data_IF_452407155524
#
_entry.id   IF_452407155524
#
_cell.length_a   1.000
_cell.length_b   1.000
_cell.length_c   1.000
_cell.angle_alpha   90.00
_cell.angle_beta   90.00
_cell.angle_gamma   90.00
#
_symmetry.space_group_name_H-M   'P 1'
#
loop_
_entity.id
_entity.type
_entity.pdbx_description
1 polymer ?
#
# COMPACT_ATOMS: atom_id res chain seq x y z
N UNK A 1 9.75 -8.15 -20.27
CA UNK A 1 8.59 -9.08 -19.40
C UNK A 1 8.69 -9.06 -18.05
N UNK A 2 9.18 -10.14 -17.84
CA UNK A 2 9.78 -10.57 -16.41
C UNK A 2 10.63 -8.85 -16.05
N UNK A 3 11.54 -8.58 -16.61
CA UNK A 3 12.49 -7.86 -16.31
C UNK A 3 12.07 -6.64 -15.84
N UNK A 4 11.21 -6.16 -16.75
CA UNK A 4 10.07 -4.90 -16.46
C UNK A 4 9.20 -5.30 -15.35
N UNK A 5 8.57 -6.12 -15.35
CA UNK A 5 7.65 -6.39 -13.94
C UNK A 5 8.50 -6.37 -12.97
N UNK A 6 9.67 -6.56 -12.54
CA UNK A 6 10.28 -6.55 -11.13
C UNK A 6 11.25 -4.80 -11.38
N UNK A 7 11.65 -4.22 -12.07
CA UNK A 7 11.76 -2.74 -12.28
C UNK A 7 10.40 -2.49 -11.82
N UNK A 8 8.81 -2.62 -12.13
CA UNK A 8 7.86 -1.89 -11.37
C UNK A 8 7.91 -2.57 -10.21
N UNK A 9 7.95 -3.67 -9.78
CA UNK A 9 7.58 -4.10 -8.32
C UNK A 9 8.60 -3.27 -7.09
N UNK A 10 9.95 -2.86 -8.18
CA UNK A 10 10.49 -2.14 -6.61
C UNK A 10 10.14 -0.45 -6.54
N UNK A 11 9.53 -0.17 -7.90
CA UNK A 11 8.97 1.30 -7.38
C UNK A 11 7.96 1.16 -6.48
N UNK A 12 8.35 2.44 -5.74
CA UNK A 12 7.63 3.08 -4.69
C UNK A 12 5.86 3.32 -4.78
N UNK A 13 5.21 3.66 -5.93
CA UNK A 13 4.15 4.01 -6.79
C UNK A 13 3.77 3.17 -7.30
N UNK A 14 2.21 2.69 -7.57
CA UNK A 14 1.85 1.45 -8.29
C UNK A 14 0.46 2.05 -8.55
N UNK A 15 0.20 2.25 -10.22
CA UNK A 15 -0.52 2.99 -10.66
C UNK A 15 -2.07 1.81 -10.49
N UNK A 16 -2.95 2.16 -10.47
CA UNK A 16 -4.54 1.55 -10.56
C UNK A 16 -4.92 2.10 -12.10
N UNK A 17 -5.22 0.49 -12.56
CA UNK A 17 -6.55 1.12 -14.12
C UNK A 17 -7.19 2.18 -14.31
N UNK A 18 -7.92 2.45 -12.82
CA UNK A 18 -9.02 3.97 -12.93
C UNK A 18 -7.73 4.95 -13.04
N UNK A 19 -6.73 4.93 -12.48
CA UNK A 19 -5.77 6.21 -12.75
C UNK A 19 -5.52 6.76 -11.10
N UNK A 20 -5.93 5.86 -10.59
CA UNK A 20 -5.47 5.80 -8.81
C UNK A 20 -4.26 5.73 -9.04
N UNK A 21 -3.70 5.23 -7.73
CA UNK A 21 -2.67 4.76 -7.61
C UNK A 21 -2.34 4.73 -5.85
N UNK A 22 -1.23 3.50 -5.47
CA UNK A 22 -1.04 2.91 -4.25
C UNK A 22 0.15 3.35 -4.26
N UNK A 23 0.96 3.45 -2.97
CA UNK A 23 2.26 4.34 -2.66
C UNK A 23 2.64 3.23 -1.32
N UNK A 24 3.71 2.47 -1.63
CA UNK A 24 4.34 1.65 -0.88
C UNK A 24 5.51 2.02 0.15
N UNK A 25 5.56 1.97 1.52
CA UNK A 25 6.70 2.46 2.29
C UNK A 25 7.13 1.22 3.29
N UNK A 26 8.20 1.16 3.11
CA UNK A 26 9.42 0.02 4.33
C UNK A 26 9.78 1.18 5.38
N UNK A 27 8.94 1.33 6.00
CA UNK A 27 9.59 1.69 7.95
C UNK A 27 10.30 0.50 8.22
N UNK A 28 11.24 0.94 9.85
CA UNK A 28 11.53 -0.57 10.65
C UNK A 28 11.06 -1.00 11.08
N UNK A 29 9.89 -0.64 11.74
CA UNK A 29 8.68 -1.59 12.03
C UNK A 29 7.61 -2.18 11.31
N UNK A 30 7.20 -1.43 10.75
CA UNK A 30 5.92 -1.75 9.50
C UNK A 30 6.00 -1.04 8.31
N UNK A 31 5.24 -1.51 6.98
CA UNK A 31 5.08 -1.18 5.98
C UNK A 31 3.68 -0.68 5.88
N UNK A 32 4.00 1.35 4.97
CA UNK A 32 2.53 1.35 5.03
C UNK A 32 2.08 1.67 3.47
N UNK A 33 1.18 1.54 3.63
CA UNK A 33 0.41 1.90 2.21
C UNK A 33 -0.76 2.83 1.81
N UNK A 34 -0.74 3.65 0.98
CA UNK A 34 -1.76 5.12 0.98
C UNK A 34 -2.05 4.74 -0.27
N UNK A 35 -3.33 4.97 -0.77
CA UNK A 35 -4.35 4.68 -1.98
C UNK A 35 -4.86 6.32 -2.54
N UNK A 36 -4.27 6.70 -3.36
CA UNK A 36 -4.88 8.44 -4.04
C UNK A 36 -5.70 7.45 -4.72
N UNK A 37 -6.65 8.55 -5.26
CA UNK A 37 -7.58 8.64 -6.49
C UNK A 37 -6.69 9.23 -7.43
N UNK A 38 -7.02 9.34 -8.53
CA UNK A 38 -6.81 9.57 -10.07
C UNK A 38 -7.09 11.58 -9.86
N UNK A 39 -7.22 11.72 -10.98
CA UNK A 39 -7.46 13.40 -11.59
C UNK A 39 -8.73 13.14 -12.00
N UNK A 40 -9.19 12.28 -12.10
CA UNK A 40 -10.58 12.15 -12.95
C UNK A 40 -12.09 11.81 -12.15
N UNK A 41 -11.05 12.53 -10.81
CA UNK A 41 -12.84 12.19 -9.82
C UNK A 41 -14.26 13.66 -10.44
N UNK A 42 -15.47 12.59 -11.37
CA UNK A 42 -15.98 13.63 -11.62
C UNK A 42 -17.13 13.93 -10.86
N UNK A 43 -17.72 14.87 -10.53
CA UNK A 43 -18.01 16.09 -9.52
C UNK A 43 -19.46 15.73 -9.22
N UNK A 44 -20.06 14.56 -9.60
CA UNK A 44 -21.61 14.64 -9.39
C UNK A 44 -21.67 13.15 -8.46
N UNK A 45 -20.54 12.45 -8.06
CA UNK A 45 -20.54 11.25 -7.57
C UNK A 45 -19.09 11.09 -6.62
N UNK A 46 -18.57 11.80 -6.23
CA UNK A 46 -17.21 11.89 -4.87
C UNK A 46 -17.61 10.21 -4.24
N UNK A 47 -18.77 10.10 -3.68
CA UNK A 47 -18.67 9.03 -2.91
C UNK A 47 -17.96 7.76 -3.77
N UNK A 48 -18.95 7.47 -4.83
CA UNK A 48 -19.40 6.38 -5.61
C UNK A 48 -17.75 6.17 -6.40
N UNK A 49 -16.85 7.33 -6.26
CA UNK A 49 -15.84 7.15 -7.02
C UNK A 49 -14.48 6.52 -6.19
N UNK A 50 -14.72 7.29 -4.99
CA UNK A 50 -13.87 7.09 -3.80
C UNK A 50 -14.00 5.67 -3.56
N UNK A 51 -15.46 4.80 -3.45
CA UNK A 51 -15.69 3.76 -3.27
C UNK A 51 -15.06 2.23 -4.33
N UNK A 52 -15.40 2.98 -5.40
CA UNK A 52 -14.29 1.69 -6.49
C UNK A 52 -12.97 2.04 -6.49
N UNK A 53 -12.40 2.92 -6.44
CA UNK A 53 -10.97 3.58 -6.54
C UNK A 53 -10.42 2.40 -4.97
N UNK A 54 -11.27 2.59 -3.91
CA UNK A 54 -10.57 1.74 -2.49
C UNK A 54 -10.55 -0.16 -3.13
N UNK A 55 -11.88 -0.32 -3.43
CA UNK A 55 -12.27 -1.61 -4.25
C UNK A 55 -11.28 -1.96 -4.96
N UNK A 56 -11.00 -1.36 -5.77
CA UNK A 56 -9.97 -1.66 -7.07
C UNK A 56 -8.13 -2.04 -6.15
N UNK A 57 -7.98 -0.80 -5.21
CA UNK A 57 -7.07 -0.49 -4.34
C UNK A 57 -6.60 -1.80 -3.52
N UNK A 58 -7.88 -2.23 -2.91
CA UNK A 58 -7.87 -3.24 -2.12
C UNK A 58 -7.35 -4.87 -2.53
N UNK A 59 -7.81 -5.09 -3.86
CA UNK A 59 -7.17 -6.18 -4.82
C UNK A 59 -5.78 -6.09 -5.16
N UNK A 60 -5.48 -4.83 -5.79
CA UNK A 60 -3.65 -4.60 -5.96
C UNK A 60 -2.73 -4.43 -4.50
N UNK A 61 -3.58 -4.10 -3.24
CA UNK A 61 -2.61 -4.03 -2.28
C UNK A 61 -2.37 -5.55 -1.77
N UNK A 62 -3.24 -6.69 -2.57
CA UNK A 62 -3.47 -7.96 -1.79
C UNK A 62 -2.30 -8.42 -3.09
N UNK A 63 -2.74 -8.08 -3.60
CA UNK A 63 -1.44 -8.86 -5.07
C UNK A 63 -0.09 -8.45 -5.19
N UNK A 64 0.36 -6.78 -4.70
CA UNK A 64 1.40 -6.27 -4.71
C UNK A 64 2.20 -7.09 -3.08
N UNK A 65 1.29 -7.21 -1.93
CA UNK A 65 2.11 -7.96 -1.22
C UNK A 65 2.21 -9.30 -1.39
N UNK A 66 1.95 -10.05 -2.45
CA UNK A 66 2.62 -11.26 -2.17
C UNK A 66 3.98 -10.90 -3.98
N UNK A 67 3.37 -10.14 -4.79
CA UNK A 67 4.52 -10.22 -5.30
C UNK A 67 5.98 -9.34 -5.07
N UNK A 68 5.68 -8.70 -4.00
CA UNK A 68 7.01 -7.72 -3.85
C UNK A 68 7.66 -9.10 -2.18
N UNK A 69 6.86 -10.01 -1.43
CA UNK A 69 7.13 -10.68 -0.64
C UNK A 69 6.85 -9.97 0.68
N UNK A 70 5.89 -8.71 0.61
CA UNK A 70 5.99 -8.08 1.91
C UNK A 70 5.74 -8.69 3.14
N UNK A 71 5.97 -8.92 4.20
CA UNK A 71 5.63 -9.63 5.73
C UNK A 71 5.76 -8.55 6.86
N UNK A 72 5.44 -9.26 8.04
CA UNK A 72 4.93 -8.55 9.44
C UNK A 72 3.64 -7.78 9.23
N UNK A 73 3.90 -5.98 10.03
CA UNK A 73 2.76 -5.60 10.25
C UNK A 73 2.84 -4.79 8.87
N UNK A 74 1.32 -4.51 8.50
CA UNK A 74 1.15 -3.62 7.24
C UNK A 74 0.00 -2.98 7.39
N UNK A 75 -0.17 -1.39 7.53
CA UNK A 75 -1.03 -0.61 7.60
C UNK A 75 -1.51 0.33 6.06
N UNK A 76 -2.74 0.04 6.14
CA UNK A 76 -3.02 0.63 4.71
C UNK A 76 -4.40 1.88 5.00
N UNK A 77 -4.14 2.94 4.51
CA UNK A 77 -4.63 4.12 4.58
C UNK A 77 -5.78 4.19 3.16
N UNK A 78 -6.78 3.52 3.32
CA UNK A 78 -7.77 3.73 2.59
C UNK A 78 -8.50 5.10 2.20
N UNK A 79 -8.86 5.67 0.99
CA UNK A 79 -9.25 6.98 0.98
C UNK A 79 -10.72 7.18 1.65
N UNK A 80 -10.79 8.29 2.78
CA UNK A 80 -11.94 8.57 3.61
C UNK A 80 -13.36 8.04 2.79
N UNK A 81 -14.36 7.47 3.72
CA UNK A 81 -15.69 6.99 2.71
C UNK A 81 -16.67 7.31 4.08
N UNK A 82 -17.88 8.14 3.32
CA UNK A 82 -18.46 8.62 4.60
C UNK A 82 -19.25 7.23 4.86
N UNK A 83 -19.89 6.55 3.85
CA UNK A 83 -20.60 5.56 3.94
C UNK A 83 -19.89 4.43 5.07
N UNK A 84 -20.51 4.06 5.88
CA UNK A 84 -20.29 2.41 7.03
C UNK A 84 -20.15 1.54 6.63
N UNK A 85 -21.06 1.02 5.20
CA UNK A 85 -20.88 0.38 4.87
C UNK A 85 -20.29 -0.10 3.53
N UNK A 86 -20.10 0.77 3.10
CA UNK A 86 -18.70 0.99 1.79
C UNK A 86 -17.24 0.60 2.37
N UNK A 87 -16.95 0.91 3.31
CA UNK A 87 -15.85 0.64 4.60
C UNK A 87 -15.91 -0.57 4.92
N UNK A 88 -17.16 -1.36 5.08
CA UNK A 88 -16.96 -2.68 5.24
C UNK A 88 -16.84 -3.57 3.99
N UNK A 89 -17.77 -3.04 2.82
CA UNK A 89 -17.02 -4.01 1.90
C UNK A 89 -15.80 -4.04 1.11
N UNK A 90 -14.76 -2.74 1.35
CA UNK A 90 -13.86 -2.29 1.47
C UNK A 90 -13.02 -3.77 1.99
N UNK A 91 -13.25 -4.18 3.10
CA UNK A 91 -12.56 -4.95 4.32
C UNK A 91 -12.65 -6.35 3.47
N UNK A 92 -14.11 -6.62 3.21
CA UNK A 92 -14.51 -7.92 2.60
C UNK A 92 -13.91 -7.95 1.25
N UNK A 93 -13.57 -7.29 0.66
CA UNK A 93 -13.20 -7.27 -0.76
C UNK A 93 -11.68 -7.86 -0.31
N UNK A 94 -10.95 -6.66 0.54
CA UNK A 94 -9.48 -7.04 0.93
C UNK A 94 -9.27 -8.31 1.14
N UNK A 95 -10.49 -9.17 2.20
CA UNK A 95 -9.84 -10.43 3.33
C UNK A 95 -10.59 -11.32 1.85
N UNK A 96 -11.06 -11.20 0.83
CA UNK A 96 -11.78 -11.63 -0.30
C UNK A 96 -10.25 -12.49 -1.18
N UNK A 97 -9.81 -10.93 -1.37
CA UNK A 97 -8.15 -10.93 -2.53
C UNK A 97 -7.11 -11.51 -1.74
N UNK A 98 -6.71 -11.15 -0.43
CA UNK A 98 -5.97 -12.19 0.84
C UNK A 98 -6.38 -13.33 0.48
N UNK A 99 -7.35 -14.17 0.04
CA UNK A 99 -7.53 -15.49 0.25
C UNK A 99 -6.72 -16.57 -0.78
N UNK A 100 -6.44 -15.37 -1.49
CA UNK A 100 -5.69 -16.51 -2.60
C UNK A 100 -4.11 -16.39 -2.29
N UNK A 101 -3.71 -15.33 -1.07
CA UNK A 101 -2.27 -16.11 -0.24
C UNK A 101 -2.35 -17.06 0.23
N UNK A 102 -1.15 -17.70 0.04
CA UNK A 102 -1.08 -19.20 0.74
C UNK A 102 -0.34 -18.80 1.87
N UNK A 103 0.38 -17.38 1.96
CA UNK A 103 0.89 -16.91 3.33
C UNK A 103 -0.20 -16.63 4.39
N UNK A 104 0.06 -17.10 5.95
CA UNK A 104 -0.83 -16.70 6.76
C UNK A 104 -1.14 -15.21 7.02
N UNK A 105 -1.83 -14.74 6.85
CA UNK A 105 -3.20 -12.89 7.02
C UNK A 105 -3.22 -13.08 7.88
N UNK A 106 -3.49 -12.41 9.31
CA UNK A 106 -4.65 -11.57 9.69
C UNK A 106 -5.13 -10.02 9.80
N UNK A 107 -5.97 -9.77 8.95
CA UNK A 107 -6.85 -8.72 8.88
C UNK A 107 -7.55 -8.10 9.76
N UNK A 108 -7.49 -6.81 10.50
CA UNK A 108 -8.37 -6.63 11.64
C UNK A 108 -9.16 -5.14 11.44
N UNK A 109 -10.16 -5.18 12.00
CA UNK A 109 -11.51 -4.20 11.40
C UNK A 109 -10.79 -2.47 11.02
N UNK A 110 -11.80 -1.73 10.41
CA UNK A 110 -11.18 -1.03 10.24
C UNK A 110 -11.06 0.07 11.66
N UNK A 111 -9.70 0.53 12.00
CA UNK A 111 -9.98 1.28 13.25
C UNK A 111 -10.24 2.39 13.38
N UNK A 112 -10.56 3.17 14.37
CA UNK A 112 -11.27 4.71 14.75
C UNK A 112 -10.41 5.79 13.84
N UNK A 113 -9.51 5.91 13.40
CA UNK A 113 -8.85 6.71 12.37
C UNK A 113 -8.96 6.40 10.93
N UNK A 114 -9.61 5.60 10.25
CA UNK A 114 -9.89 5.17 9.15
C UNK A 114 -8.70 4.42 8.74
N UNK A 115 -7.79 3.33 9.29
CA UNK A 115 -6.76 2.67 9.16
C UNK A 115 -7.28 1.25 9.25
N UNK A 116 -6.71 0.29 8.11
CA UNK A 116 -6.88 -1.19 8.26
C UNK A 116 -5.66 -1.63 8.42
N UNK A 117 -5.32 -2.22 9.38
CA UNK A 117 -4.26 -3.11 9.88
C UNK A 117 -4.18 -4.79 9.97
N UNK A 118 -3.27 -5.14 9.55
CA UNK A 118 -2.98 -6.81 9.34
C UNK A 118 -1.46 -6.64 9.38
N UNK A 119 -1.59 -8.45 9.49
CA UNK A 119 -0.09 -9.02 9.45
C UNK A 119 -0.31 -9.79 8.62
N UNK A 120 1.18 -10.42 7.68
CA UNK A 120 1.45 -11.36 7.22
C UNK A 120 2.47 -11.80 7.32
N UNK A 121 2.60 -13.27 7.68
CA UNK A 121 3.87 -13.69 7.60
C UNK A 121 5.13 -13.89 7.07
N UNK A 122 5.91 -13.33 7.79
CA UNK A 122 7.58 -13.31 7.01
C UNK A 122 7.57 -14.65 6.31
N UNK A 123 7.83 -14.11 5.40
CA UNK A 123 8.39 -16.00 4.77
C UNK A 123 10.09 -15.73 4.47
N UNK A 124 10.17 -14.49 3.69
CA UNK A 124 11.78 -14.06 3.33
C UNK A 124 11.85 -12.30 3.32
N UNK A 125 12.60 -11.88 3.11
CA UNK A 125 13.26 -10.18 3.62
C UNK A 125 12.79 -9.20 2.45
N UNK A 126 11.47 -9.61 1.68
CA UNK A 126 11.08 -8.96 0.80
C UNK A 126 11.87 -8.81 -0.53
N UNK A 127 11.37 -8.34 -1.74
CA UNK A 127 11.88 -7.84 -3.00
C UNK A 127 12.97 -6.79 -2.87
N UNK A 128 12.92 -5.69 -1.98
CA UNK A 128 13.18 -4.23 -2.35
C UNK A 128 15.06 -4.67 -1.35
N UNK A 129 14.59 -5.57 -0.26
CA UNK A 129 15.88 -5.91 0.75
C UNK A 129 16.82 -6.71 -0.01
N UNK A 130 16.23 -7.61 -0.81
CA UNK A 130 16.91 -8.42 -1.77
C UNK A 130 17.78 -7.89 -2.51
N UNK A 131 17.28 -6.92 -3.58
CA UNK A 131 17.54 -5.95 -4.46
C UNK A 131 18.30 -4.92 -4.20
N UNK A 132 17.90 -4.01 -3.82
CA UNK A 132 19.01 -2.74 -2.91
C UNK A 132 19.71 -2.81 -1.82
N UNK A 133 20.88 -2.06 -1.64
CA UNK A 133 21.67 -1.31 -0.98
C UNK A 133 20.91 -0.30 0.20
N UNK A 134 21.09 0.12 1.20
CA UNK A 134 21.20 1.16 1.70
C UNK A 134 21.94 2.95 1.19
N UNK A 135 21.39 3.74 0.48
CA UNK A 135 21.81 5.01 0.18
C UNK A 135 22.82 5.50 0.98
N UNK A 136 23.74 5.72 0.48
CA UNK A 136 25.15 6.23 1.48
C UNK A 136 24.85 7.42 1.94
N UNK A 137 24.71 8.32 0.64
CA UNK A 137 24.81 9.86 0.67
C UNK A 137 23.34 10.44 2.00
N UNK A 138 22.36 9.48 2.24
CA UNK A 138 21.43 9.55 3.20
C UNK A 138 21.80 8.97 4.63
N UNK A 139 21.55 7.42 4.65
CA UNK A 139 22.27 6.34 5.17
C UNK A 139 20.46 5.69 5.34
N UNK A 140 19.99 5.68 4.23
CA UNK A 140 18.44 5.49 4.14
C UNK A 140 17.50 6.58 5.14
N UNK A 141 17.94 7.98 5.03
CA UNK A 141 16.87 8.56 5.80
C UNK A 141 15.98 9.44 4.72
N UNK A 142 16.08 9.44 3.50
CA UNK A 142 15.51 9.93 2.33
C UNK A 142 15.73 11.50 1.87
N UNK A 143 16.21 12.17 3.13
CA UNK A 143 16.01 13.79 3.39
C UNK A 143 17.93 14.28 3.20
N UNK A 144 18.29 15.12 3.05
CA UNK A 144 19.41 15.23 3.67
C UNK A 144 19.40 17.00 3.86
N UNK A 145 19.96 16.74 5.34
CA UNK A 145 20.39 18.13 6.33
C UNK A 145 20.57 18.80 5.75
N UNK A 146 20.14 20.11 6.25
CA UNK A 146 20.90 21.17 5.59
C UNK A 146 21.42 22.27 7.08
N UNK A 147 23.06 21.45 6.92
CA UNK A 147 23.84 22.10 8.29
C UNK A 147 23.63 23.34 8.49
N UNK A 148 23.95 23.90 7.66
CA UNK A 148 24.19 25.53 7.44
C UNK A 148 23.21 26.43 7.79
N UNK A 149 22.01 25.82 8.31
CA UNK A 149 20.95 26.69 8.59
C UNK A 149 20.49 25.91 10.30
N UNK A 150 22.08 25.48 10.45
CA UNK A 150 21.75 25.43 12.36
C UNK A 150 23.08 26.39 12.97
N UNK A 151 23.30 27.13 12.42
CA UNK A 151 24.17 28.27 12.43
C UNK A 151 23.38 29.75 12.83
#
# INVERSE_FOLDING_TARGET
>A
HVHEQIHKALDRKVWLPSGGSLIIEHTEALTVIDVNTGRNVGTSNLEATVFANNLEAAEEVAHQLRLRDIGGIIVIDFIDMEIKENRRKVVDAFKSALSRDKTRTQVFDISELGLVEMTRKRIGEGLLTNFADQCPNCEGRGIQVNHDLLN
#
